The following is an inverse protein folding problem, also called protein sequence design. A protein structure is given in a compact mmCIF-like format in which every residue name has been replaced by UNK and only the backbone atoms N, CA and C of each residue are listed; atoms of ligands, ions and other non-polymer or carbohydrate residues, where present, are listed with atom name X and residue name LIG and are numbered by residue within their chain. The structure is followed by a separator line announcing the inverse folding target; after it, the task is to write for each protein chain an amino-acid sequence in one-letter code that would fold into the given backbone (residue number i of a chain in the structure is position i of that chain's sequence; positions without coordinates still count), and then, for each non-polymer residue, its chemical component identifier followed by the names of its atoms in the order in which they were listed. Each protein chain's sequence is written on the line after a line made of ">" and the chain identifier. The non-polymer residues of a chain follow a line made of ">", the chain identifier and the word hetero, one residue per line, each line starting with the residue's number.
data_IF_078498239028
#
_entry.id   IF_078498239028
#
_cell.length_a   1.000
_cell.length_b   1.000
_cell.length_c   1.000
_cell.angle_alpha   90.00
_cell.angle_beta   90.00
_cell.angle_gamma   90.00
#
_symmetry.space_group_name_H-M   'P 1'
#
loop_
_entity.id
_entity.type
_entity.pdbx_description
1 polymer ?
#
# COMPACT_ATOMS: atom_id res chain seq x y z
N UNK A 1 -15.74 -27.23 -16.97
CA UNK A 1 -16.05 -25.97 -16.12
C UNK A 1 -14.78 -25.15 -16.66
N UNK A 2 -15.06 -24.39 -17.67
CA UNK A 2 -13.65 -23.67 -17.56
C UNK A 2 -13.58 -22.08 -16.48
N UNK A 3 -12.62 -22.60 -15.61
CA UNK A 3 -12.48 -21.79 -14.62
C UNK A 3 -11.23 -20.72 -15.22
N UNK A 4 -11.58 -19.18 -15.39
CA UNK A 4 -10.81 -18.03 -16.12
C UNK A 4 -10.69 -17.55 -14.56
N UNK A 5 -9.19 -17.63 -13.93
CA UNK A 5 -8.65 -16.26 -13.06
C UNK A 5 -8.26 -14.81 -13.70
N UNK A 6 -8.87 -14.13 -13.15
CA UNK A 6 -8.52 -12.62 -13.41
C UNK A 6 -7.30 -12.23 -13.73
N UNK A 7 -6.41 -12.89 -13.31
CA UNK A 7 -5.11 -12.68 -13.94
C UNK A 7 -4.41 -13.31 -15.14
N UNK A 8 -5.18 -14.02 -15.70
CA UNK A 8 -4.84 -15.05 -16.47
C UNK A 8 -4.20 -14.16 -17.84
N UNK A 9 -3.00 -14.15 -18.25
CA UNK A 9 -1.92 -13.60 -19.43
C UNK A 9 -2.64 -13.43 -20.53
N UNK A 10 -3.60 -14.18 -20.96
CA UNK A 10 -3.90 -14.84 -22.12
C UNK A 10 -5.61 -13.81 -22.36
N UNK A 11 -6.32 -13.29 -21.18
CA UNK A 11 -7.08 -11.86 -21.41
C UNK A 11 -6.64 -10.68 -21.56
N UNK A 12 -5.44 -10.74 -21.72
CA UNK A 12 -4.71 -8.87 -21.83
C UNK A 12 -3.85 -9.25 -22.86
N UNK A 13 -3.97 -10.42 -23.59
CA UNK A 13 -3.45 -10.78 -24.88
C UNK A 13 -4.47 -11.06 -26.20
N UNK A 14 -5.88 -10.34 -25.51
CA UNK A 14 -7.08 -10.30 -26.99
C UNK A 14 -7.86 -11.40 -26.43
N UNK A 15 -7.45 -11.98 -25.29
CA UNK A 15 -8.90 -12.58 -24.83
C UNK A 15 -10.63 -11.61 -23.85
N UNK A 16 -10.06 -10.15 -23.75
CA UNK A 16 -11.06 -9.70 -23.61
C UNK A 16 -11.11 -8.98 -24.94
N UNK A 17 -10.98 -8.82 -25.98
CA UNK A 17 -11.10 -8.18 -27.25
C UNK A 17 -12.09 -9.09 -27.45
N UNK A 18 -11.77 -10.73 -27.53
CA UNK A 18 -13.21 -12.05 -27.35
C UNK A 18 -14.26 -11.82 -26.94
N UNK A 19 -14.30 -11.56 -25.73
CA UNK A 19 -15.19 -10.74 -25.03
C UNK A 19 -15.67 -9.78 -25.18
N UNK A 20 -15.54 -8.72 -25.67
CA UNK A 20 -16.09 -7.73 -25.97
C UNK A 20 -16.80 -7.67 -27.68
N UNK A 21 -16.56 -8.69 -28.03
CA UNK A 21 -16.76 -9.54 -29.61
C UNK A 21 -17.83 -10.12 -29.35
N UNK A 22 -18.40 -10.96 -28.64
CA UNK A 22 -19.35 -11.70 -27.63
C UNK A 22 -20.18 -11.17 -27.23
N UNK A 23 -19.67 -10.02 -26.23
CA UNK A 23 -20.89 -8.94 -25.70
C UNK A 23 -21.52 -8.32 -26.46
N UNK A 24 -20.78 -7.70 -28.01
CA UNK A 24 -21.27 -6.70 -29.03
C UNK A 24 -22.09 -7.84 -29.50
N UNK A 25 -22.00 -9.37 -30.05
CA UNK A 25 -23.18 -10.09 -30.74
C UNK A 25 -24.12 -10.72 -29.91
N UNK A 26 -23.72 -10.51 -28.75
CA UNK A 26 -25.22 -10.47 -27.65
C UNK A 26 -26.07 -9.73 -27.72
N UNK A 27 -25.07 -8.29 -27.42
CA UNK A 27 -26.43 -6.96 -27.26
C UNK A 27 -27.52 -7.01 -28.89
N UNK A 28 -26.52 -7.21 -30.48
CA UNK A 28 -26.77 -7.11 -31.16
C UNK A 28 -28.21 -8.14 -31.41
N UNK A 29 -27.89 -9.52 -30.93
CA UNK A 29 -28.53 -10.09 -31.06
C UNK A 29 -29.94 -9.89 -29.89
N UNK A 30 -29.74 -9.11 -28.95
CA UNK A 30 -30.77 -8.88 -27.93
C UNK A 30 -31.38 -7.51 -27.88
N UNK A 31 -31.00 -6.80 -29.58
CA UNK A 31 -32.20 -5.69 -29.75
C UNK A 31 -31.84 -5.82 -31.19
N UNK A 32 -32.24 -7.44 -31.76
CA UNK A 32 -32.68 -7.39 -33.16
C UNK A 32 -34.20 -7.01 -33.03
N UNK A 33 -34.84 -6.52 -34.10
CA UNK A 33 -36.23 -6.42 -34.12
C UNK A 33 -37.08 -7.69 -34.35
N UNK A 34 -36.55 -8.75 -34.97
CA UNK A 34 -36.94 -10.10 -34.98
C UNK A 34 -36.79 -11.11 -33.62
N UNK A 35 -37.91 -11.96 -33.25
CA UNK A 35 -37.88 -12.91 -32.08
C UNK A 35 -36.87 -13.45 -32.76
N UNK A 36 -35.40 -13.86 -31.60
CA UNK A 36 -34.57 -14.80 -31.86
C UNK A 36 -34.53 -16.00 -30.40
N UNK A 37 -33.19 -16.49 -30.70
CA UNK A 37 -33.08 -17.43 -29.40
C UNK A 37 -32.87 -16.13 -27.81
N UNK A 38 -32.07 -15.46 -28.16
CA UNK A 38 -30.97 -14.32 -27.23
C UNK A 38 -32.54 -13.46 -26.76
N UNK A 39 -33.42 -13.29 -27.50
CA UNK A 39 -34.38 -12.03 -27.10
C UNK A 39 -35.38 -13.11 -25.96
N UNK A 40 -35.86 -14.25 -26.56
CA UNK A 40 -36.65 -15.10 -25.80
C UNK A 40 -35.89 -15.34 -24.41
N UNK A 41 -34.71 -15.87 -24.37
CA UNK A 41 -33.83 -16.11 -23.32
C UNK A 41 -33.45 -15.00 -22.15
N UNK A 42 -33.25 -13.37 -22.85
CA UNK A 42 -33.10 -12.50 -21.94
C UNK A 42 -34.57 -12.01 -21.48
N UNK A 43 -35.60 -12.21 -22.04
CA UNK A 43 -37.18 -11.82 -21.63
C UNK A 43 -37.50 -12.80 -20.64
N UNK A 44 -36.73 -13.55 -20.22
CA UNK A 44 -37.66 -14.36 -18.98
C UNK A 44 -37.17 -13.50 -17.47
N UNK A 45 -38.30 -13.16 -16.89
CA UNK A 45 -38.59 -12.49 -15.58
C UNK A 45 -38.07 -12.63 -14.84
N UNK A 46 -37.30 -13.38 -14.33
CA UNK A 46 -36.10 -13.27 -13.09
C UNK A 46 -34.95 -12.49 -14.20
N UNK A 47 -34.73 -12.68 -15.19
CA UNK A 47 -33.28 -11.78 -15.89
C UNK A 47 -33.98 -10.62 -15.99
N UNK A 48 -34.91 -10.28 -16.19
CA UNK A 48 -35.41 -8.93 -16.59
C UNK A 48 -35.65 -8.20 -14.85
N UNK A 49 -35.82 -9.11 -13.85
CA UNK A 49 -36.08 -8.54 -12.50
C UNK A 49 -34.65 -8.24 -11.76
N UNK A 50 -33.49 -8.86 -12.40
CA UNK A 50 -32.30 -8.57 -11.94
C UNK A 50 -31.55 -7.47 -12.98
N UNK A 51 -31.97 -7.60 -13.85
CA UNK A 51 -31.08 -6.42 -15.18
C UNK A 51 -31.94 -4.93 -14.73
N UNK A 52 -33.49 -4.79 -14.36
CA UNK A 52 -34.05 -3.61 -13.80
C UNK A 52 -33.24 -3.32 -12.61
N UNK A 53 -32.63 -4.19 -11.72
CA UNK A 53 -32.34 -3.93 -10.40
C UNK A 53 -30.48 -3.69 -10.32
N UNK A 54 -29.89 -3.61 -11.14
CA UNK A 54 -28.82 -3.93 -11.66
C UNK A 54 -28.16 -2.81 -11.28
N UNK A 55 -28.28 -1.58 -11.40
CA UNK A 55 -27.50 -0.46 -10.59
C UNK A 55 -27.44 -0.74 -8.89
N UNK A 56 -29.06 -0.71 -8.33
CA UNK A 56 -29.06 -0.88 -7.18
C UNK A 56 -27.93 -1.78 -6.38
N UNK A 57 -27.82 -3.11 -7.23
CA UNK A 57 -27.09 -4.43 -7.19
C UNK A 57 -25.64 -4.07 -6.98
N UNK A 58 -25.21 -3.14 -7.92
CA UNK A 58 -23.71 -2.74 -7.89
C UNK A 58 -23.15 -1.73 -7.15
N UNK A 59 -24.64 -1.14 -6.63
CA UNK A 59 -24.27 0.13 -5.42
C UNK A 59 -24.11 -0.63 -4.18
N UNK A 60 -24.64 -1.74 -3.86
CA UNK A 60 -25.09 -2.25 -2.64
C UNK A 60 -23.89 -3.25 -1.88
N UNK A 61 -23.71 -4.60 -3.36
CA UNK A 61 -23.00 -5.38 -2.95
C UNK A 61 -21.79 -5.41 -2.33
N UNK A 62 -21.08 -4.38 -2.44
CA UNK A 62 -19.33 -3.74 -2.08
C UNK A 62 -19.70 -3.45 -0.42
N UNK A 63 -20.25 -2.65 -0.25
CA UNK A 63 -20.73 -2.58 1.33
C UNK A 63 -20.97 -3.32 2.43
N UNK A 64 -21.95 -3.91 1.20
CA UNK A 64 -22.70 -4.90 2.09
C UNK A 64 -21.23 -6.31 2.24
N UNK A 65 -20.77 -6.63 1.62
CA UNK A 65 -19.41 -7.81 1.84
C UNK A 65 -18.29 -7.00 2.39
N UNK A 66 -18.04 -5.78 2.59
CA UNK A 66 -17.25 -4.93 3.39
C UNK A 66 -17.62 -5.14 4.82
N UNK A 67 -18.75 -4.86 4.77
CA UNK A 67 -19.47 -5.15 6.50
C UNK A 67 -19.74 -5.97 6.70
N UNK A 68 -19.88 -7.02 6.41
CA UNK A 68 -19.86 -8.70 6.98
C UNK A 68 -18.45 -9.14 7.24
N UNK A 69 -17.29 -9.12 6.20
CA UNK A 69 -16.18 -9.31 6.47
C UNK A 69 -15.44 -8.76 8.55
N UNK A 70 -15.91 -7.50 8.47
CA UNK A 70 -15.95 -7.11 9.70
C UNK A 70 -17.02 -7.51 10.34
N UNK A 71 -18.00 -8.15 10.81
CA UNK A 71 -19.04 -8.31 11.79
C UNK A 71 -18.90 -9.70 11.57
N UNK A 72 -18.61 -10.31 10.95
CA UNK A 72 -18.26 -11.79 11.04
C UNK A 72 -16.93 -12.61 10.56
N UNK A 73 -15.92 -12.54 11.47
CA UNK A 73 -14.37 -12.48 11.28
C UNK A 73 -14.31 -14.14 11.15
N UNK A 74 -15.03 -14.53 12.02
CA UNK A 74 -14.60 -15.99 12.50
C UNK A 74 -15.66 -17.25 11.56
N UNK A 75 -16.68 -16.52 11.08
CA UNK A 75 -17.46 -17.51 10.08
C UNK A 75 -17.24 -18.17 8.35
N UNK A 76 -17.58 -19.20 8.61
CA UNK A 76 -17.04 -20.04 7.04
C UNK A 76 -17.34 -18.97 5.96
N UNK A 77 -16.30 -19.32 5.10
CA UNK A 77 -16.45 -18.33 3.67
C UNK A 77 -17.66 -18.63 2.99
N UNK A 78 -18.23 -19.57 3.08
CA UNK A 78 -19.92 -20.44 2.67
C UNK A 78 -20.84 -19.35 3.24
N UNK A 79 -20.74 -19.10 4.00
CA UNK A 79 -21.68 -19.00 5.42
C UNK A 79 -21.63 -16.82 4.89
N UNK A 80 -20.29 -16.60 5.00
CA UNK A 80 -20.47 -14.90 4.54
C UNK A 80 -21.25 -14.47 3.11
N UNK A 81 -20.32 -16.21 2.03
CA UNK A 81 -20.96 -15.27 0.75
C UNK A 81 -22.84 -15.38 0.43
N UNK A 82 -23.47 -16.69 1.55
CA UNK A 82 -24.44 -16.40 1.10
C UNK A 82 -25.21 -15.05 1.47
N UNK A 83 -24.79 -15.17 3.12
CA UNK A 83 -25.11 -13.82 3.95
C UNK A 83 -25.36 -12.83 3.04
N UNK A 84 -23.62 -12.35 2.59
CA UNK A 84 -23.41 -11.30 1.37
C UNK A 84 -24.63 -11.01 0.41
N UNK A 85 -24.73 -12.53 -0.41
CA UNK A 85 -25.72 -12.13 -1.70
C UNK A 85 -27.40 -11.68 -1.10
N UNK A 86 -27.47 -12.62 0.34
CA UNK A 86 -28.93 -12.57 0.40
C UNK A 86 -29.31 -10.98 0.82
N UNK A 87 -28.55 -10.62 1.40
CA UNK A 87 -28.29 -9.12 2.22
C UNK A 87 -28.48 -7.96 1.10
N UNK A 88 -27.52 -8.13 0.19
CA UNK A 88 -27.60 -7.56 -0.86
C UNK A 88 -28.72 -7.51 -2.10
N UNK A 89 -29.49 -8.54 -2.16
CA UNK A 89 -30.56 -8.32 -2.83
C UNK A 89 -31.66 -7.93 -2.17
N UNK A 90 -31.74 -7.83 -1.06
CA UNK A 90 -32.48 -7.52 0.03
C UNK A 90 -32.45 -5.97 0.02
N UNK A 91 -31.28 -5.49 0.63
CA UNK A 91 -30.90 -3.99 0.36
C UNK A 91 -31.14 -3.36 -1.10
N UNK A 92 -30.55 -4.13 -2.06
CA UNK A 92 -31.17 -3.56 -3.68
C UNK A 92 -32.94 -3.58 -4.06
N UNK A 93 -32.99 -4.45 -3.62
CA UNK A 93 -34.54 -4.35 -3.76
C UNK A 93 -35.11 -3.51 -3.22
N UNK A 94 -34.93 -3.52 -1.68
CA UNK A 94 -35.69 -1.66 -1.15
C UNK A 94 -35.46 -0.60 -1.66
N UNK A 95 -33.67 -0.65 -1.90
CA UNK A 95 -32.98 0.56 -2.56
C UNK A 95 -33.75 0.81 -3.99
N UNK A 96 -33.61 -0.26 -4.67
CA UNK A 96 -34.58 0.14 -6.25
C UNK A 96 -35.84 0.88 -6.10
N UNK A 97 -36.09 -0.20 -5.42
CA UNK A 97 -38.44 0.58 -5.17
C UNK A 97 -38.31 1.87 -4.15
N UNK A 98 -37.59 2.33 -3.70
CA UNK A 98 -38.05 3.25 -2.30
C UNK A 98 -37.06 4.47 -2.91
N UNK A 99 -36.25 4.33 -3.91
CA UNK A 99 -35.11 5.53 -4.06
C UNK A 99 -34.91 5.20 -5.79
N UNK A 100 -34.47 4.40 -6.56
CA UNK A 100 -33.82 4.22 -7.74
C UNK A 100 -35.38 4.42 -8.89
N UNK A 101 -36.58 3.76 -8.77
CA UNK A 101 -37.56 3.84 -9.54
C UNK A 101 -38.31 5.04 -9.29
N UNK A 102 -38.31 5.92 -8.12
CA UNK A 102 -39.03 6.94 -8.35
C UNK A 102 -38.87 8.26 -9.11
N UNK A 103 -36.79 8.13 -8.89
CA UNK A 103 -36.31 8.74 -9.30
C UNK A 103 -36.02 9.09 -10.97
N UNK A 104 -36.27 7.71 -11.44
CA UNK A 104 -36.21 7.53 -12.92
C UNK A 104 -37.38 7.96 -13.38
N UNK A 105 -38.69 7.58 -12.92
CA UNK A 105 -40.12 8.11 -12.93
C UNK A 105 -40.52 9.47 -13.06
N UNK A 106 -39.47 10.54 -11.77
CA UNK A 106 -40.15 12.01 -11.74
C UNK A 106 -39.35 12.60 -11.28
N UNK A 107 -37.33 12.31 -11.64
CA UNK A 107 -36.89 12.86 -11.43
C UNK A 107 -36.18 12.92 -9.91
N UNK A 108 -35.98 14.22 -9.37
CA UNK A 108 -35.62 15.01 -8.14
C UNK A 108 -36.78 14.99 -7.60
N UNK A 109 -37.52 15.50 -8.40
CA UNK A 109 -39.05 15.97 -7.61
C UNK A 109 -39.61 14.91 -7.04
N UNK A 110 -39.13 13.45 -7.64
CA UNK A 110 -39.96 12.36 -6.86
C UNK A 110 -39.22 12.56 -4.98
N UNK A 111 -38.59 12.90 -4.41
CA UNK A 111 -38.05 13.84 -3.77
C UNK A 111 -38.93 14.73 -2.92
N UNK A 112 -40.05 15.41 -3.50
CA UNK A 112 -40.67 16.41 -3.19
C UNK A 112 -42.41 16.42 -3.06
N UNK A 113 -42.68 15.02 -3.87
CA UNK A 113 -43.69 14.27 -4.22
C UNK A 113 -44.03 13.73 -3.07
N UNK A 114 -43.23 12.88 -2.58
CA UNK A 114 -43.73 12.12 -0.93
C UNK A 114 -43.77 13.59 -0.10
N UNK A 115 -44.60 13.95 -0.24
CA UNK A 115 -45.00 14.94 1.49
C UNK A 115 -46.09 13.69 2.27
N UNK A 116 -45.89 12.74 2.98
CA UNK A 116 -45.82 12.85 4.04
C UNK A 116 -45.13 13.67 5.43
N UNK A 117 -45.83 14.23 6.27
CA UNK A 117 -44.96 15.37 7.38
C UNK A 117 -43.40 14.88 7.78
N UNK A 118 -43.08 13.80 7.46
CA UNK A 118 -42.19 13.14 7.68
C UNK A 118 -40.60 13.61 6.34
N UNK A 119 -40.80 13.46 5.24
CA UNK A 119 -39.55 13.86 4.40
C UNK A 119 -38.54 14.42 4.10
N UNK A 120 -39.26 15.39 4.89
CA UNK A 120 -37.78 16.82 5.34
C UNK A 120 -36.96 16.26 6.28
N UNK A 121 -37.65 15.50 6.90
CA UNK A 121 -36.95 15.18 8.33
C UNK A 121 -35.57 13.60 7.99
N UNK A 122 -36.52 12.87 6.79
CA UNK A 122 -35.92 11.62 6.05
C UNK A 122 -34.84 12.24 5.56
N UNK A 123 -35.31 13.61 5.01
CA UNK A 123 -33.98 14.09 3.61
C UNK A 123 -32.86 14.80 4.84
N UNK A 124 -33.26 15.44 5.17
CA UNK A 124 -32.42 16.14 6.55
C UNK A 124 -31.47 14.98 7.23
N UNK A 125 -32.38 14.28 7.78
CA UNK A 125 -31.65 13.01 8.46
C UNK A 125 -30.69 11.76 7.47
N UNK A 126 -30.60 12.16 6.14
CA UNK A 126 -29.61 11.86 5.09
C UNK A 126 -28.72 11.94 4.79
N UNK A 127 -28.72 13.53 4.75
CA UNK A 127 -27.82 14.69 4.22
C UNK A 127 -26.98 14.64 5.62
N UNK A 128 -27.31 14.91 7.48
CA UNK A 128 -27.48 14.46 8.13
C UNK A 128 -26.26 13.23 8.72
N UNK A 129 -26.62 12.30 8.12
CA UNK A 129 -26.00 10.84 8.67
C UNK A 129 -24.89 10.68 7.08
N UNK A 130 -25.22 11.68 6.10
CA UNK A 130 -23.97 11.42 5.08
C UNK A 130 -22.84 12.70 5.84
N UNK A 131 -23.43 13.78 6.13
CA UNK A 131 -22.15 14.36 6.86
C UNK A 131 -21.85 14.38 7.87
N UNK A 132 -22.52 13.40 8.66
CA UNK A 132 -22.05 12.97 10.17
C UNK A 132 -21.06 11.15 10.11
N UNK A 133 -21.63 10.90 8.94
CA UNK A 133 -20.80 9.75 8.46
C UNK A 133 -19.70 10.40 7.63
N UNK A 134 -19.46 11.59 7.00
CA UNK A 134 -18.63 11.77 6.45
C UNK A 134 -17.32 12.31 7.63
N UNK A 135 -18.57 13.10 8.50
CA UNK A 135 -17.29 13.52 9.88
C UNK A 135 -16.90 12.34 10.80
N UNK A 136 -18.05 11.52 10.51
CA UNK A 136 -17.37 10.31 11.51
C UNK A 136 -16.00 9.72 10.79
N UNK A 137 -16.04 9.77 9.55
CA UNK A 137 -14.90 9.17 8.56
C UNK A 137 -13.43 9.84 8.94
N UNK A 138 -14.32 11.26 8.62
CA UNK A 138 -13.12 12.78 8.29
C UNK A 138 -12.77 12.33 10.59
N UNK A 139 -13.30 12.62 10.82
CA UNK A 139 -12.92 12.36 12.74
C UNK A 139 -12.46 11.04 13.02
N UNK A 140 -12.87 9.96 12.43
CA UNK A 140 -11.99 8.51 12.93
C UNK A 140 -10.86 8.84 12.00
N UNK A 141 -10.34 9.51 10.82
CA UNK A 141 -8.87 9.69 10.26
C UNK A 141 -8.28 11.12 11.89
N UNK A 142 -9.06 11.80 11.69
CA UNK A 142 -8.99 12.62 12.87
C UNK A 142 -8.56 12.14 14.34
N UNK A 143 -9.00 11.32 14.80
CA UNK A 143 -9.11 11.11 16.31
C UNK A 143 -8.95 9.57 16.23
N UNK A 144 -7.72 9.35 15.67
CA UNK A 144 -6.40 8.05 16.40
C UNK A 144 -5.73 9.40 17.43
N UNK A 145 -7.10 9.62 18.81
CA UNK A 145 -6.11 10.42 19.63
C UNK A 145 -7.07 9.95 20.96
N UNK A 146 -6.82 8.74 20.97
CA UNK A 146 -6.56 8.36 22.24
C UNK A 146 -5.19 8.34 23.09
N UNK A 147 -5.02 9.09 24.34
CA UNK A 147 -4.00 9.20 24.85
C UNK A 147 -2.61 8.73 24.07
N UNK A 148 -2.06 9.71 23.05
CA UNK A 148 -1.19 9.39 22.33
C UNK A 148 0.08 9.07 22.93
N UNK A 149 0.28 8.08 23.26
CA UNK A 149 1.75 7.57 23.68
C UNK A 149 2.58 7.84 22.43
N UNK A 150 3.19 9.21 22.24
CA UNK A 150 4.07 9.50 21.14
C UNK A 150 5.44 8.75 21.03
N UNK A 151 5.95 8.08 20.12
CA UNK A 151 7.38 7.93 20.60
C UNK A 151 8.41 9.22 20.02
N UNK A 152 9.30 9.79 20.90
CA UNK A 152 10.30 10.56 20.90
C UNK A 152 11.02 10.86 19.91
N UNK A 153 11.91 11.11 18.57
CA UNK A 153 12.53 11.36 17.93
C UNK A 153 13.42 12.58 18.11
N UNK A 154 14.36 12.55 18.47
CA UNK A 154 15.58 13.59 18.55
C UNK A 154 15.27 14.78 17.43
N UNK A 155 14.90 16.04 17.18
CA UNK A 155 15.31 17.15 16.54
C UNK A 155 16.51 16.93 15.69
N UNK A 156 16.64 17.09 14.77
CA UNK A 156 18.39 17.54 14.30
C UNK A 156 18.57 18.87 14.89
N UNK A 157 19.83 19.40 15.60
CA UNK A 157 19.69 20.87 15.75
C UNK A 157 20.06 21.47 14.47
N UNK A 158 20.10 20.50 13.07
CA UNK A 158 20.95 21.44 12.07
C UNK A 158 19.71 21.81 10.80
N UNK A 159 19.16 20.92 11.43
CA UNK A 159 17.46 20.72 10.16
C UNK A 159 17.06 21.99 9.91
N UNK A 160 17.04 22.64 8.68
CA UNK A 160 16.16 24.02 8.00
C UNK A 160 17.29 24.76 8.66
N UNK A 161 18.30 24.57 8.64
CA UNK A 161 19.79 26.02 9.14
C UNK A 161 20.70 25.55 7.49
N UNK A 162 21.14 27.15 7.93
CA UNK A 162 22.17 27.32 6.83
C UNK A 162 23.58 26.72 7.00
N UNK A 163 24.20 26.66 6.04
CA UNK A 163 25.30 25.56 6.24
C UNK A 163 26.42 25.92 6.75
N UNK A 164 26.27 27.12 6.84
CA UNK A 164 27.56 27.75 8.09
C UNK A 164 26.73 27.78 9.86
N UNK A 165 25.85 27.00 9.66
CA UNK A 165 25.79 26.79 11.45
C UNK A 165 26.20 25.52 11.56
N UNK A 166 26.10 24.39 10.19
CA UNK A 166 26.43 23.22 10.52
C UNK A 166 28.06 23.01 10.73
N UNK A 167 28.86 22.31 12.06
CA UNK A 167 30.10 22.18 12.38
C UNK A 167 30.57 21.31 11.18
N UNK A 168 32.05 22.22 10.78
CA UNK A 168 32.85 21.71 9.89
C UNK A 168 33.27 19.97 9.92
N UNK A 169 33.00 19.42 11.36
CA UNK A 169 32.73 18.16 10.94
C UNK A 169 31.86 17.32 10.46
N UNK A 170 30.84 17.92 10.14
CA UNK A 170 30.21 17.00 9.12
C UNK A 170 30.48 17.56 7.85
N UNK A 171 30.85 17.12 6.82
CA UNK A 171 31.07 16.97 5.02
C UNK A 171 29.99 17.44 4.34
N UNK A 172 30.13 17.88 3.77
CA UNK A 172 29.26 17.63 2.51
C UNK A 172 29.02 16.45 1.82
N UNK A 173 27.75 15.66 2.06
CA UNK A 173 27.64 14.12 1.09
C UNK A 173 26.79 14.36 0.40
N UNK A 174 27.04 12.81 -0.58
CA UNK A 174 26.32 12.91 -1.62
C UNK A 174 25.79 11.47 -1.29
N UNK A 175 24.40 11.29 -1.46
CA UNK A 175 23.51 10.47 -0.70
C UNK A 175 22.57 9.58 -2.06
N UNK A 176 22.41 8.55 -2.51
CA UNK A 176 21.51 7.96 -2.94
C UNK A 176 20.44 7.15 -2.06
N UNK A 177 19.21 7.84 -2.04
CA UNK A 177 18.14 6.74 -1.55
C UNK A 177 17.73 6.06 -1.86
N UNK A 178 17.44 4.53 -2.12
CA UNK A 178 16.98 3.66 -2.74
C UNK A 178 16.00 3.35 -2.27
N UNK A 179 14.91 2.66 -2.48
CA UNK A 179 13.72 1.81 -1.94
C UNK A 179 12.40 2.10 -2.97
N UNK A 180 11.32 1.36 -1.63
CA UNK A 180 9.83 1.33 -2.55
C UNK A 180 9.32 2.48 -2.15
N UNK A 181 7.91 2.52 -2.05
CA UNK A 181 7.05 4.03 -1.87
C UNK A 181 7.25 4.51 -0.58
N UNK A 182 7.35 3.97 0.41
CA UNK A 182 8.23 4.25 1.81
C UNK A 182 9.30 5.30 1.44
N UNK A 183 10.32 4.94 0.66
CA UNK A 183 11.30 5.94 0.34
C UNK A 183 10.61 7.05 -0.71
N UNK A 184 10.14 6.38 -1.22
CA UNK A 184 9.36 8.21 -2.53
C UNK A 184 8.75 9.13 -1.65
N UNK A 185 7.49 8.37 -0.60
CA UNK A 185 7.11 9.59 0.30
C UNK A 185 8.27 10.19 1.43
N UNK A 186 9.11 9.45 2.03
CA UNK A 186 10.40 10.05 2.56
C UNK A 186 10.91 10.64 1.93
N UNK A 187 11.49 10.73 0.56
CA UNK A 187 12.14 11.78 -0.34
C UNK A 187 11.02 12.53 -0.61
N UNK A 188 10.07 12.52 -1.07
CA UNK A 188 9.02 13.51 -1.30
C UNK A 188 8.63 14.31 -0.44
N UNK A 189 7.90 13.91 0.82
CA UNK A 189 7.57 14.89 1.90
C UNK A 189 8.69 15.23 3.33
N UNK A 190 9.44 14.41 3.26
CA UNK A 190 10.66 14.37 3.95
C UNK A 190 11.69 15.78 3.80
N UNK A 191 11.31 16.78 2.70
CA UNK A 191 11.89 18.05 3.00
C UNK A 191 13.30 17.74 2.87
N UNK A 192 14.02 17.13 2.39
CA UNK A 192 14.95 16.43 2.02
C UNK A 192 16.58 17.62 1.78
N UNK A 193 15.53 18.37 0.99
CA UNK A 193 16.40 19.46 0.64
C UNK A 193 16.71 20.27 1.66
N UNK A 194 16.28 20.93 3.00
CA UNK A 194 16.17 21.34 4.32
C UNK A 194 17.65 21.22 5.04
N UNK A 195 18.06 19.62 4.77
CA UNK A 195 19.55 19.41 5.04
C UNK A 195 20.69 19.83 3.91
N UNK A 196 21.24 20.82 4.50
CA UNK A 196 22.37 21.21 3.16
C UNK A 196 23.67 20.87 3.07
N UNK A 197 24.28 20.08 3.92
CA UNK A 197 25.14 19.37 4.17
C UNK A 197 24.74 17.86 3.28
N UNK A 198 23.83 17.66 2.98
CA UNK A 198 23.12 16.17 2.61
C UNK A 198 22.35 16.19 1.04
N UNK A 199 23.58 16.39 -0.14
CA UNK A 199 22.76 16.13 -1.28
C UNK A 199 21.78 14.91 -1.70
N UNK A 200 20.78 14.87 -1.40
CA UNK A 200 19.66 13.65 -1.71
C UNK A 200 19.30 13.28 -2.94
N UNK A 201 19.97 11.95 -3.59
CA UNK A 201 19.10 11.73 -4.58
C UNK A 201 18.44 10.71 -4.58
N UNK A 202 17.03 10.92 -4.64
CA UNK A 202 15.53 9.75 -4.66
C UNK A 202 15.98 8.87 -5.71
N UNK A 203 16.38 7.64 -5.93
CA UNK A 203 16.04 6.27 -6.54
C UNK A 203 15.20 5.73 -5.80
N UNK A 204 14.11 5.69 -6.00
CA UNK A 204 13.35 4.92 -5.46
C UNK A 204 11.80 4.29 -6.41
N UNK A 205 10.78 3.68 -6.09
CA UNK A 205 10.17 3.47 -7.07
C UNK A 205 8.81 2.57 -6.38
N UNK A 206 7.49 3.16 -6.64
CA UNK A 206 6.39 2.99 -5.95
C UNK A 206 6.05 1.00 -6.55
N UNK A 207 6.04 0.11 -5.22
CA UNK A 207 5.97 -1.29 -5.70
C UNK A 207 6.72 -1.67 -6.38
N UNK A 208 8.23 -1.67 -6.44
CA UNK A 208 8.68 -2.23 -7.35
C UNK A 208 10.05 -2.55 -6.13
N UNK A 209 10.50 -3.78 -6.25
CA UNK A 209 12.00 -4.18 -5.42
C UNK A 209 13.11 -3.99 -5.94
N UNK A 210 14.37 -4.03 -4.89
CA UNK A 210 15.41 -3.85 -5.79
C UNK A 210 16.71 -5.17 -6.50
N UNK A 211 15.78 -6.61 -6.44
CA UNK A 211 16.33 -7.57 -6.81
C UNK A 211 16.64 -7.45 -8.03
N UNK A 212 17.83 -7.78 -8.55
CA UNK A 212 18.21 -8.50 -9.83
C UNK A 212 18.31 -9.38 -10.17
N UNK A 213 17.84 -10.30 -9.63
CA UNK A 213 16.94 -11.69 -10.07
C UNK A 213 16.01 -12.02 -10.09
N UNK A 214 15.61 -12.15 -11.70
CA UNK A 214 14.13 -12.93 -11.30
C UNK A 214 14.20 -14.04 -10.65
N UNK A 215 14.68 -15.26 -10.09
CA UNK A 215 14.33 -15.76 -8.94
C UNK A 215 13.63 -15.43 -7.99
N UNK A 216 12.95 -14.62 -7.84
CA UNK A 216 12.28 -13.89 -6.28
C UNK A 216 10.94 -13.21 -6.40
N UNK A 217 10.12 -13.96 -6.79
CA UNK A 217 8.60 -13.87 -7.23
C UNK A 217 8.32 -13.18 -5.18
N UNK A 218 7.95 -12.17 -5.25
CA UNK A 218 7.11 -11.82 -3.58
C UNK A 218 5.76 -12.25 -3.72
N UNK A 219 4.86 -12.86 -2.83
CA UNK A 219 3.23 -12.83 -2.81
C UNK A 219 3.11 -11.22 -3.38
N UNK A 220 1.99 -11.45 -4.19
CA UNK A 220 1.42 -10.66 -4.96
C UNK A 220 2.20 -9.79 -6.07
N UNK A 221 3.10 -9.91 -6.53
CA UNK A 221 3.60 -9.83 -7.41
C UNK A 221 3.34 -10.06 -8.85
N UNK A 222 2.43 -9.25 -9.69
CA UNK A 222 2.65 -9.71 -10.97
C UNK A 222 3.65 -9.98 -12.11
N UNK A 223 3.19 -10.30 -12.96
CA UNK A 223 4.52 -9.93 -14.09
C UNK A 223 5.40 -9.08 -13.86
N UNK A 224 6.45 -8.76 -13.98
CA UNK A 224 7.49 -7.43 -13.70
C UNK A 224 6.91 -6.47 -15.01
N UNK A 225 6.34 -5.61 -14.42
CA UNK A 225 5.97 -3.94 -14.97
C UNK A 225 7.36 -3.33 -15.78
N UNK A 226 7.41 -3.06 -16.45
CA UNK A 226 8.24 -2.37 -17.54
C UNK A 226 9.10 -1.19 -16.49
N UNK A 227 8.12 -0.50 -15.47
CA UNK A 227 8.80 0.62 -15.14
C UNK A 227 9.48 -0.07 -13.77
N UNK A 228 9.40 -1.48 -13.02
CA UNK A 228 9.95 -2.02 -12.52
C UNK A 228 11.45 -2.60 -12.78
N UNK A 229 11.24 -3.33 -13.97
CA UNK A 229 12.55 -3.31 -14.70
C UNK A 229 13.62 -1.91 -15.11
N UNK A 230 13.20 -1.37 -15.72
CA UNK A 230 13.79 0.58 -15.68
C UNK A 230 14.13 0.99 -14.25
N UNK A 231 13.45 0.66 -13.01
CA UNK A 231 13.74 0.96 -11.74
C UNK A 231 15.07 0.55 -11.45
N UNK A 232 15.54 -1.02 -11.73
CA UNK A 232 16.42 -1.62 -11.65
C UNK A 232 17.45 -1.20 -11.95
N UNK A 233 17.45 -0.52 -12.97
CA UNK A 233 18.26 -0.07 -13.38
C UNK A 233 18.82 1.36 -13.24
N UNK A 234 17.85 2.22 -12.90
CA UNK A 234 17.88 3.38 -12.39
C UNK A 234 18.37 3.49 -11.61
N UNK A 235 18.19 2.82 -10.51
CA UNK A 235 19.26 2.84 -9.42
C UNK A 235 20.78 2.73 -9.03
N UNK A 236 20.87 1.49 -10.03
CA UNK A 236 22.83 1.67 -10.21
C UNK A 236 23.15 3.06 -10.94
N UNK A 237 22.59 3.47 -12.07
CA UNK A 237 22.83 4.77 -12.85
C UNK A 237 22.96 5.98 -11.84
N UNK A 238 22.08 5.77 -11.10
CA UNK A 238 22.03 7.14 -10.01
C UNK A 238 23.37 6.82 -9.35
N UNK A 239 23.69 6.17 -8.85
CA UNK A 239 25.25 5.96 -7.92
C UNK A 239 25.87 5.65 -9.24
N UNK A 240 25.92 5.74 -10.10
CA UNK A 240 27.43 5.47 -11.46
C UNK A 240 27.54 7.15 -11.84
N UNK A 241 26.94 8.10 -11.90
CA UNK A 241 26.85 9.65 -12.12
C UNK A 241 27.06 10.52 -11.07
N UNK A 242 27.39 9.93 -9.99
CA UNK A 242 27.75 10.33 -8.35
C UNK A 242 29.43 10.39 -8.15
N UNK A 243 29.84 11.06 -7.94
CA UNK A 243 30.99 11.29 -7.34
C UNK A 243 31.03 10.17 -5.67
N UNK A 244 31.66 9.35 -5.27
CA UNK A 244 31.81 8.92 -4.06
C UNK A 244 30.30 9.16 -3.07
N UNK A 245 29.08 8.53 -3.48
CA UNK A 245 27.85 8.55 -3.00
C UNK A 245 27.83 7.55 -2.01
N UNK A 246 27.22 7.92 -0.31
CA UNK A 246 26.47 6.83 0.10
C UNK A 246 25.33 6.31 -0.09
N UNK A 247 25.21 5.00 -0.64
CA UNK A 247 23.85 4.79 -0.53
C UNK A 247 23.37 4.14 0.46
N UNK A 248 21.79 4.29 0.46
CA UNK A 248 20.67 4.26 1.86
C UNK A 248 19.67 3.16 1.25
N UNK A 249 19.97 2.18 1.55
CA UNK A 249 18.33 1.34 0.82
C UNK A 249 17.82 1.00 2.57
N UNK A 250 16.18 1.98 1.76
CA UNK A 250 14.86 1.43 3.24
C UNK A 250 14.52 0.47 3.00
N UNK A 251 14.47 -0.27 3.73
CA UNK A 251 13.87 -1.83 3.03
C UNK A 251 12.26 -2.05 3.29
N UNK A 252 11.77 -2.75 2.58
CA UNK A 252 10.35 -2.66 2.48
C UNK A 252 9.15 -4.27 3.06
N UNK A 253 8.30 -4.41 3.14
CA UNK A 253 7.40 -5.39 3.61
C UNK A 253 7.50 -6.52 2.72
N UNK A 254 7.58 -6.10 1.63
CA UNK A 254 7.81 -7.18 0.69
C UNK A 254 8.66 -8.86 1.27
N UNK A 255 9.77 -8.29 2.12
CA UNK A 255 10.69 -8.86 2.64
C UNK A 255 9.90 -9.73 3.63
N UNK A 256 8.78 -9.70 3.68
CA UNK A 256 7.96 -10.43 4.97
C UNK A 256 7.07 -11.65 4.02
N UNK A 257 7.08 -11.36 2.92
CA UNK A 257 6.21 -12.18 1.65
C UNK A 257 7.16 -13.16 1.64
N UNK A 258 6.07 -14.39 1.11
CA UNK A 258 6.80 -15.75 0.53
C UNK A 258 7.70 -15.32 -0.73
N UNK A 259 8.78 -16.42 -0.68
CA UNK A 259 9.66 -15.91 -1.80
C UNK A 259 9.36 -17.21 -2.95
N UNK A 260 9.51 -17.46 -4.17
CA UNK A 260 9.17 -18.48 -4.82
C UNK A 260 10.39 -18.67 -5.83
N UNK A 261 11.54 -19.79 -4.96
CA UNK A 261 12.69 -20.41 -5.92
C UNK A 261 12.15 -21.62 -6.78
N UNK A 262 12.69 -21.52 -7.75
CA UNK A 262 11.99 -22.98 -8.70
C UNK A 262 10.68 -23.35 -8.22
N UNK A 263 9.76 -22.92 -8.00
CA UNK A 263 8.58 -23.04 -7.80
C UNK A 263 7.59 -23.53 -6.55
N UNK A 264 8.79 -23.51 -5.93
CA UNK A 264 8.60 -23.99 -4.05
C UNK A 264 8.45 -22.73 -3.73
N UNK A 265 7.84 -22.55 -2.70
CA UNK A 265 7.42 -21.22 -1.60
C UNK A 265 8.02 -21.42 -0.30
N UNK A 266 8.60 -20.15 -0.10
CA UNK A 266 9.62 -20.32 1.00
C UNK A 266 9.01 -19.05 2.05
N UNK A 267 8.27 -19.24 3.42
CA UNK A 267 7.98 -18.32 4.20
C UNK A 267 8.77 -17.62 5.21
N UNK A 268 8.29 -16.58 5.74
CA UNK A 268 9.64 -15.77 6.59
C UNK A 268 9.64 -16.56 7.74
N UNK A 269 10.84 -16.63 8.57
CA UNK A 269 11.18 -17.77 9.38
C UNK A 269 11.16 -19.45 9.22
N UNK A 270 11.84 -19.53 7.58
CA UNK A 270 12.13 -20.61 7.47
C UNK A 270 13.93 -20.19 7.28
N UNK A 271 14.96 -21.21 7.38
CA UNK A 271 16.13 -21.05 6.57
C UNK A 271 16.11 -20.43 5.49
N UNK A 272 15.57 -21.13 4.62
CA UNK A 272 15.66 -20.59 3.21
C UNK A 272 14.92 -19.44 2.64
N UNK A 273 14.13 -18.98 3.36
CA UNK A 273 13.93 -18.04 3.05
C UNK A 273 14.90 -16.79 3.42
N UNK A 274 15.60 -16.70 5.09
CA UNK A 274 16.84 -16.22 4.96
C UNK A 274 17.74 -16.08 4.31
N UNK A 275 17.87 -17.61 3.62
CA UNK A 275 19.56 -17.40 2.68
C UNK A 275 18.71 -16.83 1.63
N UNK A 276 17.40 -16.57 1.19
CA UNK A 276 17.11 -16.01 0.04
C UNK A 276 17.52 -13.79 0.21
N UNK A 277 16.78 -13.56 1.51
CA UNK A 277 17.29 -12.34 2.15
C UNK A 277 18.57 -11.79 1.91
N UNK A 278 19.83 -12.89 2.27
CA UNK A 278 20.84 -12.59 2.68
C UNK A 278 21.28 -12.77 1.03
N UNK A 279 20.78 -13.30 0.33
CA UNK A 279 21.02 -12.94 -0.85
C UNK A 279 21.16 -11.92 -1.91
N UNK A 280 19.61 -11.06 -1.36
CA UNK A 280 19.05 -10.28 -2.06
C UNK A 280 19.95 -8.97 -1.49
N UNK A 281 20.33 -9.00 -0.31
CA UNK A 281 21.07 -7.78 0.48
C UNK A 281 22.67 -7.83 0.02
N UNK A 282 23.05 -9.05 0.05
CA UNK A 282 24.31 -9.39 -0.77
C UNK A 282 24.71 -8.81 -2.52
N UNK A 283 23.61 -9.26 -3.38
CA UNK A 283 23.23 -8.14 -4.44
C UNK A 283 23.52 -7.02 -4.11
N UNK A 284 22.68 -6.60 -3.40
CA UNK A 284 22.33 -5.25 -3.95
C UNK A 284 23.55 -4.23 -3.14
N UNK A 285 24.48 -4.82 -1.99
CA UNK A 285 25.37 -4.00 -1.73
C UNK A 285 26.69 -4.37 -2.85
N UNK A 286 26.95 -5.15 -3.47
CA UNK A 286 27.82 -5.74 -4.46
C UNK A 286 27.71 -5.00 -5.74
N UNK A 287 26.22 -4.36 -6.43
CA UNK A 287 26.33 -4.09 -7.03
C UNK A 287 26.26 -2.62 -6.74
N UNK A 288 25.96 -1.67 -5.41
CA UNK A 288 26.27 -0.54 -5.37
C UNK A 288 27.62 -0.03 -5.19
N UNK A 289 28.31 -1.37 -4.99
CA UNK A 289 29.90 -1.31 -4.72
C UNK A 289 31.03 -1.01 -6.29
N UNK A 290 30.16 -2.21 -7.01
CA UNK A 290 30.59 -1.92 -8.15
C UNK A 290 30.33 -0.34 -9.56
N UNK A 291 28.88 0.19 -8.92
CA UNK A 291 28.66 0.96 -9.51
C UNK A 291 29.40 2.77 -8.67
N UNK A 292 29.87 2.33 -7.69
CA UNK A 292 31.20 3.52 -7.06
C UNK A 292 30.20 3.86 -6.08
N UNK A 293 29.54 3.41 -5.13
CA UNK A 293 29.45 3.77 -3.88
C UNK A 293 30.79 3.54 -2.90
N UNK A 294 30.51 4.57 -2.26
CA UNK A 294 31.50 4.68 -0.87
C UNK A 294 31.17 3.66 0.23
N UNK A 295 29.77 3.40 0.42
CA UNK A 295 29.57 3.09 1.56
C UNK A 295 27.84 2.44 1.21
N UNK A 296 27.90 1.64 1.73
CA UNK A 296 26.32 0.85 1.56
C UNK A 296 25.80 1.51 3.12
N UNK A 297 24.31 1.79 3.93
CA UNK A 297 23.47 2.06 4.86
C UNK A 297 22.31 0.83 4.47
N UNK A 298 21.86 0.50 5.45
CA UNK A 298 20.43 -0.14 5.32
C UNK A 298 19.44 0.37 6.39
N UNK A 299 17.92 1.02 5.99
CA UNK A 299 17.43 1.71 7.05
C UNK A 299 16.39 0.24 6.77
N UNK A 300 16.62 -0.28 8.32
CA UNK A 300 15.45 -1.74 8.68
C UNK A 300 14.06 -1.78 8.53
N UNK A 301 13.43 -3.01 8.31
CA UNK A 301 12.17 -2.63 8.51
C UNK A 301 11.14 -1.63 9.74
N UNK A 302 10.56 -0.64 9.63
CA UNK A 302 9.96 0.13 10.30
C UNK A 302 8.85 -0.71 10.64
N UNK A 303 8.61 -0.24 12.25
CA UNK A 303 7.27 -1.02 13.11
C UNK A 303 6.23 -0.24 12.56
N UNK A 304 4.97 -0.87 12.24
CA UNK A 304 3.78 -0.43 11.57
C UNK A 304 2.51 -1.23 11.91
N UNK A 305 1.22 -0.91 11.60
CA UNK A 305 0.32 -1.62 11.88
C UNK A 305 -0.70 -1.39 11.17
N UNK A 306 -1.27 -2.16 9.74
CA UNK A 306 -2.08 -1.64 8.82
C UNK A 306 -3.56 -2.39 9.04
N UNK A 307 -4.35 -1.79 8.89
CA UNK A 307 -6.08 -2.28 8.42
C UNK A 307 -5.27 -3.94 7.80
N UNK A 308 -6.02 -5.18 8.42
CA UNK A 308 -5.87 -6.49 7.85
C UNK A 308 -7.51 -6.46 7.68
N UNK A 309 -7.94 -7.34 6.58
CA UNK A 309 -9.11 -7.67 6.19
C UNK A 309 -9.03 -9.57 6.02
N UNK A 310 -7.60 -9.97 6.44
CA UNK A 310 -7.46 -11.72 5.95
C UNK A 310 -7.80 -12.18 5.54
N UNK A 311 -7.79 -11.20 3.90
CA UNK A 311 -8.04 -11.44 2.35
C UNK A 311 -6.44 -11.61 1.98
N UNK A 312 -5.61 -11.33 2.20
CA UNK A 312 -4.12 -11.20 1.75
C UNK A 312 -3.04 -11.00 2.87
N UNK A 313 -2.84 -12.65 2.71
CA UNK A 313 -1.79 -13.61 3.70
C UNK A 313 -0.58 -12.43 3.87
N UNK A 314 -0.09 -11.49 3.12
CA UNK A 314 1.35 -10.60 3.11
C UNK A 314 1.07 -9.28 4.18
N UNK A 315 -0.05 -8.91 4.16
CA UNK A 315 -0.79 -7.80 4.79
C UNK A 315 -0.62 -8.06 6.36
N UNK A 316 -1.50 -9.43 6.48
CA UNK A 316 -1.32 -10.12 7.89
C UNK A 316 0.45 -10.67 8.68
N UNK A 317 1.11 -10.90 7.19
CA UNK A 317 2.42 -10.89 7.87
C UNK A 317 3.40 -10.06 8.07
N UNK A 318 3.36 -8.72 7.23
CA UNK A 318 3.94 -7.77 7.29
C UNK A 318 3.64 -7.20 9.03
N UNK A 319 2.11 -7.29 9.35
CA UNK A 319 1.87 -6.51 10.81
C UNK A 319 2.30 -7.71 11.81
N UNK A 320 2.84 -8.30 11.76
CA UNK A 320 3.58 -9.46 12.55
C UNK A 320 4.90 -8.31 13.22
N UNK A 321 4.87 -7.75 14.66
CA UNK A 321 5.99 -7.34 15.12
C UNK A 321 7.07 -8.62 15.21
N UNK A 322 6.39 -9.77 15.29
CA UNK A 322 7.78 -10.87 15.39
C UNK A 322 8.31 -11.34 14.60
N UNK A 323 7.39 -11.17 13.53
CA UNK A 323 8.74 -11.67 12.00
C UNK A 323 9.10 -10.71 11.44
N UNK A 324 8.54 -9.24 12.04
CA UNK A 324 9.57 -8.05 11.47
C UNK A 324 10.66 -7.91 12.91
N UNK A 325 10.96 -8.35 13.70
CA UNK A 325 11.90 -8.23 14.82
C UNK A 325 12.58 -9.42 14.13
N UNK A 326 12.55 -10.44 13.67
CA UNK A 326 13.55 -11.79 13.27
C UNK A 326 13.83 -11.38 12.11
N UNK A 327 13.14 -10.55 11.45
CA UNK A 327 13.94 -10.08 9.86
C UNK A 327 14.74 -9.04 10.07
N UNK A 328 14.50 -8.21 10.97
CA UNK A 328 15.38 -7.06 11.39
C UNK A 328 16.89 -7.57 12.33
N UNK A 329 16.41 -8.71 12.99
CA UNK A 329 17.55 -9.49 13.64
C UNK A 329 18.63 -10.24 12.48
N UNK A 330 17.80 -10.87 11.87
CA UNK A 330 18.91 -11.54 10.54
C UNK A 330 19.86 -10.23 9.95
N UNK A 331 18.79 -8.95 9.28
CA UNK A 331 19.35 -8.25 8.59
C UNK A 331 20.70 -7.23 9.41
N UNK A 332 20.60 -7.56 10.61
CA UNK A 332 21.56 -6.74 11.63
C UNK A 332 22.91 -7.98 11.89
N UNK A 333 22.52 -8.88 11.86
CA UNK A 333 23.44 -10.26 11.73
C UNK A 333 24.61 -10.33 10.26
N UNK A 334 23.38 -9.97 9.22
CA UNK A 334 24.04 -10.10 7.97
C UNK A 334 25.44 -8.64 7.50
N UNK A 335 24.38 -7.62 8.51
CA UNK A 335 25.19 -6.33 8.25
C UNK A 335 26.38 -6.23 8.66
N UNK A 336 26.32 -6.86 9.96
CA UNK A 336 27.63 -6.68 11.38
C UNK A 336 28.65 -7.71 10.19
N UNK A 337 28.41 -9.09 9.77
CA UNK A 337 29.74 -9.76 8.85
C UNK A 337 29.77 -8.62 7.69
N UNK A 338 29.32 -7.79 6.99
CA UNK A 338 29.51 -7.48 5.83
C UNK A 338 30.05 -6.06 5.73
N UNK A 339 30.09 -5.52 6.52
CA UNK A 339 30.93 -3.51 7.55
C UNK A 339 29.47 -3.06 6.41
N UNK A 340 28.16 -3.38 6.60
CA UNK A 340 27.03 -2.31 6.32
C UNK A 340 26.07 -1.96 7.71
N UNK A 341 26.51 -0.72 7.22
CA UNK A 341 25.55 -0.05 8.60
C UNK A 341 23.89 0.10 8.67
N UNK A 342 23.71 -0.29 9.67
CA UNK A 342 22.30 0.09 9.80
C UNK A 342 21.97 0.81 10.91
N UNK A 343 20.46 1.51 9.93
CA UNK A 343 19.76 2.52 11.17
C UNK A 343 18.82 1.70 11.38
N UNK A 344 18.20 1.69 12.59
CA UNK A 344 17.27 1.19 13.03
C UNK A 344 15.92 2.14 13.58
N UNK A 345 14.92 2.02 12.63
CA UNK A 345 14.11 2.24 12.44
C UNK A 345 12.86 1.91 13.45
N UNK A 346 12.85 0.57 13.26
CA UNK A 346 12.01 0.16 14.29
C UNK A 346 12.27 0.22 15.86
N UNK A 347 13.04 0.41 16.26
CA UNK A 347 13.41 0.90 17.79
C UNK A 347 12.79 2.27 17.78
N UNK A 348 13.13 2.97 17.03
CA UNK A 348 13.06 4.43 16.53
C UNK A 348 11.47 4.69 16.54
N UNK A 349 10.83 4.15 16.17
CA UNK A 349 8.98 3.84 15.92
C UNK A 349 8.22 3.02 17.18
N UNK A 350 8.90 1.81 17.66
CA UNK A 350 8.45 1.01 19.15
C UNK A 350 9.18 0.94 20.10
N UNK A 351 8.48 0.74 21.08
CA UNK A 351 8.80 0.31 22.82
C UNK A 351 8.82 -1.55 22.67
N UNK A 352 10.25 -1.89 22.24
CA UNK A 352 9.32 -3.87 21.99
C UNK A 352 8.72 -3.82 20.87
N UNK A 353 7.46 -4.57 21.40
CA UNK A 353 6.26 -5.21 20.39
C UNK A 353 5.50 -3.78 20.41
N UNK A 354 5.23 -2.79 21.12
CA UNK A 354 4.21 -1.98 21.12
C UNK A 354 4.50 -0.98 20.05
N UNK A 355 3.59 -0.74 19.11
CA UNK A 355 3.10 0.15 18.47
C UNK A 355 2.69 1.54 18.55
N UNK A 356 3.13 2.77 17.69
CA UNK A 356 2.47 4.11 18.20
C UNK A 356 2.07 4.43 16.98
N UNK A 357 0.87 5.08 16.78
CA UNK A 357 0.55 5.42 15.69
C UNK A 357 0.92 7.00 15.79
N UNK A 358 1.62 7.98 16.44
CA UNK A 358 2.15 9.47 16.63
C UNK A 358 3.34 9.31 16.95
N UNK A 359 3.94 9.94 16.14
CA UNK A 359 5.80 10.97 16.60
C UNK A 359 5.70 12.01 16.53
N UNK A 360 6.56 12.54 17.86
CA UNK A 360 6.56 14.06 18.61
C UNK A 360 5.17 14.32 18.23
N UNK A 361 3.37 13.47 18.93
CA UNK A 361 2.79 14.36 18.67
C UNK A 361 1.78 14.40 17.36
N UNK A 362 2.50 13.71 15.91
CA UNK A 362 1.90 13.91 14.57
C UNK A 362 1.46 12.46 14.36
N UNK A 363 0.43 12.54 13.10
CA UNK A 363 0.23 11.34 13.25
C UNK A 363 1.27 10.33 12.05
N UNK A 364 1.57 9.41 12.17
CA UNK A 364 2.88 8.41 11.99
C UNK A 364 2.64 8.23 10.53
N UNK A 365 1.40 7.54 9.97
CA UNK A 365 1.22 7.20 8.87
C UNK A 365 -0.25 7.37 8.40
N UNK A 366 -0.22 7.49 7.01
CA UNK A 366 -1.78 7.84 6.18
C UNK A 366 -2.47 6.61 6.36
N UNK A 367 -1.55 5.34 5.90
CA UNK A 367 -2.42 3.74 5.83
C UNK A 367 -1.82 2.77 6.02
N UNK A 368 -0.75 3.14 7.51
CA UNK A 368 -0.46 1.99 8.42
C UNK A 368 1.01 1.83 7.68
N UNK A 369 1.59 2.32 6.74
CA UNK A 369 2.61 1.90 6.00
C UNK A 369 3.28 3.49 5.69
N UNK A 370 2.83 4.38 5.02
CA UNK A 370 3.40 5.54 4.39
C UNK A 370 3.45 6.87 5.22
N UNK A 371 4.39 7.32 5.24
CA UNK A 371 4.79 8.66 6.20
C UNK A 371 3.97 10.04 6.09
N UNK A 372 3.14 10.46 6.84
CA UNK A 372 2.18 11.97 6.55
C UNK A 372 3.25 12.64 6.33
N UNK A 373 2.40 14.00 5.85
CA UNK A 373 3.28 14.74 5.44
C UNK A 373 3.97 15.82 7.01
N UNK A 374 3.23 15.57 8.20
CA UNK A 374 3.70 16.04 9.55
C UNK A 374 4.82 15.10 9.84
N UNK A 375 4.69 13.69 9.81
CA UNK A 375 5.82 12.73 10.32
C UNK A 375 6.81 12.43 9.38
N UNK A 376 6.99 12.90 7.87
CA UNK A 376 8.13 12.31 6.74
C UNK A 376 9.67 13.21 7.39
N UNK A 377 9.15 14.40 7.71
CA UNK A 377 9.80 15.77 8.29
C UNK A 377 10.64 15.26 8.97
N UNK A 378 9.91 14.60 10.26
CA UNK A 378 10.33 14.20 11.65
C UNK A 378 11.65 12.96 11.75
N UNK A 379 10.86 11.59 10.64
CA UNK A 379 11.86 11.04 10.46
C UNK A 379 12.81 11.11 9.46
N UNK A 380 12.84 12.37 8.28
CA UNK A 380 14.02 12.59 7.94
C UNK A 380 14.95 13.17 8.73
N UNK A 381 14.46 13.83 9.84
CA UNK A 381 15.88 14.54 10.60
C UNK A 381 16.50 13.44 11.26
N UNK A 382 15.83 12.25 11.63
CA UNK A 382 16.51 11.41 12.03
C UNK A 382 17.54 10.38 11.63
N UNK A 383 16.83 9.98 10.17
CA UNK A 383 17.77 9.34 9.26
C UNK A 383 19.01 10.52 8.85
N UNK A 384 18.76 11.50 8.62
CA UNK A 384 19.83 12.59 8.27
C UNK A 384 21.06 12.81 9.48
N UNK A 385 20.50 12.72 10.42
CA UNK A 385 21.38 12.44 11.79
C UNK A 385 22.34 11.16 11.59
N UNK A 386 21.61 10.17 12.01
CA UNK A 386 22.26 8.91 11.22
C UNK A 386 23.45 8.79 10.38
N UNK A 387 23.04 9.41 9.08
CA UNK A 387 23.83 9.70 7.94
C UNK A 387 25.16 10.49 8.00
N UNK A 388 24.79 11.28 8.38
CA UNK A 388 26.11 12.48 8.96
C UNK A 388 27.01 11.51 9.92
N UNK A 389 26.62 10.86 11.07
CA UNK A 389 27.69 9.99 11.52
C UNK A 389 28.49 8.83 10.63
N UNK A 390 27.83 8.61 9.67
CA UNK A 390 29.07 7.69 8.66
C UNK A 390 29.67 8.57 7.47
N UNK A 391 29.57 9.99 7.85
CA UNK A 391 30.53 10.89 6.89
C UNK A 391 31.94 10.11 6.53
N UNK A 392 32.58 10.49 5.79
CA UNK A 392 33.97 9.64 5.10
C UNK A 392 34.96 9.89 6.13
N UNK A 393 34.68 11.24 7.40
CA UNK A 393 35.85 10.90 8.32
C UNK A 393 34.84 10.59 10.12
N UNK A 394 34.16 9.31 9.52
CA UNK A 394 33.65 9.50 10.83
C UNK A 394 34.68 8.21 11.47
N UNK A 395 34.89 8.92 12.42
CA UNK A 395 35.98 8.06 13.81
C UNK A 395 37.62 8.56 13.21
N UNK A 396 38.25 9.67 12.85
CA UNK A 396 39.44 10.41 12.80
C UNK A 396 39.90 11.20 14.32
N UNK A 397 39.11 10.76 15.58
CA UNK A 397 39.33 11.72 16.71
C UNK A 397 39.61 11.01 17.75
#
# INVERSE_FOLDING_TARGET
>A
MFTVNEFSPWLFQGGLALIGVMTLVMVVAATSPLPNAMTKLLANKPLMVVGDQSYSLYIWHWPVIVYLIWIMPNSSELSRQIAAVVITIVISTLSHRLVERPIHQHGLRAFVKYRPQGGKVLAIASVVSVLAGSGLLYVSNGRAGGDSVTVRVPADPYYGKDRESIPDFYPRQTVVLVGASTAVGLAERGLVNETPDLYVYSSASVGCTTYLREAVKAEGEGPDREACIEFRKSWQEAIEIRNDPLVVLLLHTRLLGDFYVDGQAYGPGTPEHDDVVRGILAEFKEKSLEAGARKVAIVNMACHERPDFGNIPSVTRSNSMELTRNLNELIADWAQDNDVAVFDQYSVLCDGDTYYDSVNGKALYDDGLHYTEDSAPIIWQWLAYEIRRLGPDAGRD
#
